data_IF_993389247905
#
_entry.id   IF_993389247905
#
_cell.length_a   1.000
_cell.length_b   1.000
_cell.length_c   1.000
_cell.angle_alpha   90.00
_cell.angle_beta   90.00
_cell.angle_gamma   90.00
#
_symmetry.space_group_name_H-M   'P 1'
#
loop_
_entity.id
_entity.type
_entity.pdbx_description
1 polymer ?
#
# COMPACT_ATOMS: atom_id res chain seq x y z
N UNK A 1 4.78 -18.68 9.55
CA UNK A 1 4.18 -19.38 10.56
C UNK A 1 3.23 -18.90 11.07
N UNK A 2 2.66 -20.16 11.74
CA UNK A 2 1.17 -20.19 11.88
C UNK A 2 1.20 -18.34 13.09
N UNK A 3 1.92 -18.21 13.81
CA UNK A 3 1.92 -16.83 14.62
C UNK A 3 1.86 -15.54 13.83
N UNK A 4 2.46 -15.68 12.55
CA UNK A 4 2.75 -14.37 11.92
C UNK A 4 1.40 -14.14 11.06
N UNK A 5 0.71 -15.25 10.81
CA UNK A 5 -0.34 -14.92 10.21
C UNK A 5 -1.90 -14.62 11.21
N UNK A 6 -1.42 -15.14 12.21
CA UNK A 6 -2.48 -14.41 13.27
C UNK A 6 -2.07 -13.04 13.65
N UNK A 7 -0.92 -12.63 13.80
CA UNK A 7 -0.67 -11.39 14.18
C UNK A 7 -0.58 -10.37 13.16
N UNK A 8 -0.83 -11.24 11.66
CA UNK A 8 -1.10 -10.09 10.89
C UNK A 8 -2.59 -10.16 10.77
N UNK A 9 -3.49 -11.50 10.88
CA UNK A 9 -5.14 -10.97 10.44
C UNK A 9 -5.40 -10.17 11.56
N UNK A 10 -4.98 -10.11 13.30
CA UNK A 10 -5.49 -9.17 14.33
C UNK A 10 -5.07 -8.14 13.69
N UNK A 11 -4.11 -7.80 12.76
CA UNK A 11 -3.68 -6.36 12.56
C UNK A 11 -4.36 -5.47 11.98
N UNK A 12 -4.66 -4.24 12.11
CA UNK A 12 -6.30 -3.12 12.13
C UNK A 12 -5.36 -2.66 10.45
N UNK A 13 -3.99 -2.62 10.44
CA UNK A 13 -2.93 -1.73 9.50
C UNK A 13 -1.65 -2.45 9.31
N UNK A 14 -1.35 -3.22 8.12
CA UNK A 14 -0.32 -3.97 7.54
C UNK A 14 0.90 -3.22 6.92
N UNK A 15 2.19 -3.79 6.37
CA UNK A 15 2.95 -2.21 6.10
C UNK A 15 2.52 -2.36 4.39
N UNK A 16 1.71 -3.12 4.03
CA UNK A 16 1.35 -3.38 2.40
C UNK A 16 0.74 -2.19 1.48
N UNK A 17 0.97 -1.26 2.52
CA UNK A 17 1.07 -0.09 1.89
C UNK A 17 2.03 0.52 1.33
N UNK A 18 3.66 0.13 2.19
CA UNK A 18 4.57 0.24 1.25
C UNK A 18 4.89 -0.50 -0.36
N UNK A 19 4.37 -1.92 -0.16
CA UNK A 19 4.10 -2.44 -1.67
C UNK A 19 3.27 -1.70 -2.50
N UNK A 20 2.15 -0.95 -2.30
CA UNK A 20 1.54 -0.15 -2.96
C UNK A 20 1.85 1.10 -3.37
N UNK A 21 3.09 1.52 -2.58
CA UNK A 21 4.00 2.75 -3.27
C UNK A 21 4.87 1.88 -4.34
N UNK A 22 5.88 1.19 -3.96
CA UNK A 22 6.21 0.79 -5.14
C UNK A 22 5.81 -0.19 -5.72
N UNK A 23 4.66 -0.26 -6.30
CA UNK A 23 4.15 -0.88 -7.35
C UNK A 23 3.70 0.23 -8.02
N UNK A 24 3.06 1.62 -7.62
CA UNK A 24 2.64 2.29 -7.99
C UNK A 24 4.32 3.41 -8.60
N UNK A 25 5.41 3.06 -8.11
CA UNK A 25 6.51 3.84 -8.27
C UNK A 25 7.11 3.27 -9.42
N UNK A 26 7.25 1.66 -9.57
CA UNK A 26 7.90 1.52 -10.58
C UNK A 26 7.27 0.95 -11.93
N UNK A 27 5.86 0.63 -11.66
CA UNK A 27 5.00 0.47 -13.13
C UNK A 27 3.18 1.10 -12.75
N UNK A 28 2.91 2.53 -12.46
CA UNK A 28 1.99 3.36 -12.26
C UNK A 28 0.87 2.50 -11.88
N UNK A 29 0.77 1.36 -11.24
CA UNK A 29 -0.27 0.39 -10.71
C UNK A 29 -1.16 0.97 -9.66
N UNK A 30 -1.27 2.29 -9.35
CA UNK A 30 -2.42 3.26 -8.60
C UNK A 30 -2.38 2.80 -7.11
N UNK A 31 -2.96 3.28 -6.42
CA UNK A 31 -3.38 2.49 -4.98
C UNK A 31 -4.51 3.54 -4.42
N UNK A 32 -5.14 3.38 -2.99
CA UNK A 32 -6.09 4.10 -2.94
C UNK A 32 -6.01 4.46 -1.29
N UNK A 33 -6.70 5.56 -1.41
CA UNK A 33 -6.23 6.25 0.16
C UNK A 33 -7.51 5.91 1.34
N UNK A 34 -6.56 6.29 2.34
CA UNK A 34 -7.85 5.96 3.79
C UNK A 34 -8.61 7.19 3.42
N UNK A 35 -8.14 8.23 3.51
CA UNK A 35 -8.93 9.74 3.87
C UNK A 35 -9.90 10.25 2.90
N UNK A 36 -9.65 9.65 1.95
CA UNK A 36 -10.52 9.86 0.77
C UNK A 36 -10.70 9.03 -0.37
N UNK A 37 -11.99 8.47 -0.43
CA UNK A 37 -12.07 7.78 -1.63
C UNK A 37 -11.79 8.12 -3.43
N UNK A 38 -11.41 6.89 -4.03
CA UNK A 38 -10.67 6.81 -5.09
C UNK A 38 -10.06 6.03 -5.40
N UNK A 39 -9.63 6.35 -6.70
CA UNK A 39 -8.04 5.63 -7.10
C UNK A 39 -6.94 6.91 -7.72
N UNK A 40 -5.53 6.39 -7.30
CA UNK A 40 -4.79 7.85 -6.80
C UNK A 40 -3.37 7.22 -7.76
N UNK A 41 -2.76 8.06 -8.28
CA UNK A 41 -1.54 7.48 -9.11
C UNK A 41 -0.41 8.50 -8.26
N UNK A 42 1.00 8.61 -8.22
CA UNK A 42 1.31 9.32 -7.36
C UNK A 42 2.30 9.53 -8.36
N UNK A 43 3.24 10.88 -9.25
CA UNK A 43 4.31 11.11 -9.53
C UNK A 43 5.39 11.48 -8.60
N UNK A 44 5.99 10.23 -8.54
CA UNK A 44 7.17 10.32 -7.66
C UNK A 44 8.65 10.65 -8.17
N UNK A 45 9.42 11.15 -9.46
CA UNK A 45 10.03 11.59 -9.78
C UNK A 45 10.10 12.89 -9.29
N UNK A 46 10.84 13.80 -8.92
CA UNK A 46 11.07 15.29 -8.95
C UNK A 46 11.54 15.66 -10.13
N UNK A 47 11.02 16.93 -10.41
CA UNK A 47 12.29 17.75 -11.89
C UNK A 47 13.01 18.75 -10.70
#
# INVERSE_FOLDING_TARGET
SAIDFVDGYRSSRLPANMIQAQRDFFGAHTYKRIDKEGVFHTEWEEE
#
